data_IF_801111582198
#
_entry.id   IF_801111582198
#
_cell.length_a   1.000
_cell.length_b   1.000
_cell.length_c   1.000
_cell.angle_alpha   90.00
_cell.angle_beta   90.00
_cell.angle_gamma   90.00
#
_symmetry.space_group_name_H-M   'P 1'
#
loop_
_entity.id
_entity.type
_entity.pdbx_description
1 polymer ?
#
# COMPACT_ATOMS: atom_id res chain seq x y z
N UNK A 1 58.78 45.46 28.46
CA UNK A 1 58.98 45.01 26.91
C UNK A 1 59.46 43.60 27.07
N UNK A 2 59.16 42.90 25.87
CA UNK A 2 59.38 42.00 25.45
C UNK A 2 58.76 40.55 26.41
N UNK A 3 57.14 40.32 25.74
CA UNK A 3 56.85 39.15 25.05
C UNK A 3 56.71 38.23 25.10
N UNK A 4 56.70 36.94 25.64
CA UNK A 4 56.38 35.61 24.99
C UNK A 4 55.02 34.86 24.61
N UNK A 5 55.24 34.97 23.41
CA UNK A 5 54.06 34.37 23.01
C UNK A 5 53.58 33.02 23.18
N UNK A 6 52.16 32.71 23.87
CA UNK A 6 52.24 31.40 23.70
C UNK A 6 51.01 30.78 22.81
N UNK A 7 51.52 30.06 22.27
CA UNK A 7 50.41 29.51 20.87
C UNK A 7 49.50 28.17 21.53
N UNK A 8 48.31 28.72 21.13
CA UNK A 8 47.11 28.02 21.77
C UNK A 8 47.13 27.13 20.35
N UNK A 9 47.23 25.35 20.87
CA UNK A 9 46.60 24.23 20.46
C UNK A 9 45.37 24.09 20.21
N UNK A 10 44.36 24.51 19.40
CA UNK A 10 42.95 24.43 19.20
C UNK A 10 43.01 22.44 18.81
N UNK A 11 43.37 21.65 19.85
CA UNK A 11 42.39 20.43 19.73
C UNK A 11 40.97 20.00 19.58
N UNK A 12 40.21 19.91 18.27
CA UNK A 12 39.13 20.30 17.70
C UNK A 12 38.75 18.57 17.70
N UNK A 13 38.21 18.08 19.56
CA UNK A 13 37.62 16.81 19.59
C UNK A 13 36.80 16.83 18.79
N UNK A 14 36.43 15.98 17.61
CA UNK A 14 35.47 15.83 16.61
C UNK A 14 34.90 14.62 17.48
N UNK A 15 33.87 14.49 18.09
CA UNK A 15 33.02 13.58 18.75
C UNK A 15 32.29 12.98 17.26
N UNK A 16 33.08 11.40 17.25
CA UNK A 16 32.63 10.59 17.06
C UNK A 16 31.38 9.70 18.36
N UNK A 17 30.51 10.10 18.20
CA UNK A 17 29.01 8.75 18.53
C UNK A 17 28.36 8.80 17.90
N UNK A 18 28.70 8.23 16.68
CA UNK A 18 27.39 7.71 15.61
C UNK A 18 27.23 6.46 16.41
N UNK A 19 26.21 6.52 17.08
CA UNK A 19 25.00 5.30 17.65
C UNK A 19 24.69 4.20 16.12
N UNK A 20 25.29 3.22 15.20
CA UNK A 20 24.82 2.40 15.20
C UNK A 20 23.88 1.78 14.95
N UNK A 21 22.59 2.06 15.10
CA UNK A 21 21.11 1.39 14.90
C UNK A 21 20.96 1.42 13.69
N UNK A 22 21.50 0.03 13.14
CA UNK A 22 20.62 -0.40 12.19
C UNK A 22 19.76 -1.06 12.02
N UNK A 23 18.35 -0.18 11.50
CA UNK A 23 17.22 -1.11 11.78
C UNK A 23 17.62 -2.33 10.66
N UNK A 24 18.05 -3.27 11.36
CA UNK A 24 17.74 -4.34 10.61
C UNK A 24 15.58 -4.53 10.92
N UNK A 25 15.12 -4.41 9.11
CA UNK A 25 13.62 -4.39 8.94
C UNK A 25 13.64 -5.98 9.21
N UNK A 26 14.25 -6.74 10.41
CA UNK A 26 13.20 -7.81 10.27
C UNK A 26 11.59 -7.18 10.16
N UNK A 27 10.99 -7.27 9.17
CA UNK A 27 9.65 -7.41 9.40
C UNK A 27 9.04 -8.11 10.06
N UNK A 28 8.88 -8.08 11.57
CA UNK A 28 8.74 -8.96 12.38
C UNK A 28 7.23 -9.93 11.19
N UNK A 29 7.53 -11.25 11.19
CA UNK A 29 6.76 -12.16 10.90
C UNK A 29 5.34 -12.13 11.68
N UNK A 30 4.48 -11.43 10.36
CA UNK A 30 3.24 -11.16 10.73
C UNK A 30 2.96 -12.58 11.81
N UNK A 31 2.58 -12.09 13.06
CA UNK A 31 2.02 -12.93 14.46
C UNK A 31 1.07 -13.95 14.37
N UNK A 32 0.88 -14.80 14.22
CA UNK A 32 -0.23 -16.32 13.86
C UNK A 32 -1.91 -15.49 14.74
N UNK A 33 -2.79 -14.97 13.34
CA UNK A 33 -4.00 -14.73 13.98
C UNK A 33 -4.14 -15.50 15.30
N UNK A 34 -4.69 -15.15 16.76
CA UNK A 34 -5.23 -15.38 17.48
C UNK A 34 -6.82 -15.48 17.48
N UNK A 35 -7.20 -16.16 17.05
CA UNK A 35 -8.96 -15.97 17.15
C UNK A 35 -9.50 -16.03 18.59
N UNK A 36 -8.81 -15.92 19.30
CA UNK A 36 -9.50 -15.44 21.25
C UNK A 36 -8.91 -13.97 21.85
N UNK A 37 -7.72 -13.41 20.28
CA UNK A 37 -7.51 -12.00 21.13
C UNK A 37 -7.46 -10.95 20.25
N UNK A 38 -8.71 -10.12 20.29
CA UNK A 38 -9.11 -9.61 19.62
C UNK A 38 -8.36 -8.15 19.49
N UNK A 39 -7.77 -7.70 20.57
CA UNK A 39 -7.13 -6.59 20.58
C UNK A 39 -5.58 -6.57 19.86
N UNK A 40 -5.78 -7.42 18.62
CA UNK A 40 -4.56 -7.76 17.68
C UNK A 40 -4.15 -6.96 17.05
N UNK A 41 -5.69 -5.80 16.73
CA UNK A 41 -5.16 -4.89 15.16
C UNK A 41 -5.90 -3.75 15.77
N UNK A 42 -5.52 -2.54 14.82
CA UNK A 42 -6.00 -1.18 15.32
C UNK A 42 -7.19 -1.35 14.66
N UNK A 43 -8.40 0.01 15.12
CA UNK A 43 -9.13 0.51 14.36
C UNK A 43 -8.90 1.83 14.39
N UNK A 44 -9.21 2.56 13.47
CA UNK A 44 -8.84 3.75 13.43
C UNK A 44 -9.89 4.78 12.22
N UNK A 45 -11.02 4.41 11.77
CA UNK A 45 -11.67 4.68 11.44
C UNK A 45 -12.17 5.68 12.22
N UNK A 46 -12.23 7.27 11.31
CA UNK A 46 -12.93 8.36 12.74
C UNK A 46 -14.01 8.55 11.77
N UNK A 47 -15.40 8.67 12.60
CA UNK A 47 -16.97 9.30 11.72
C UNK A 47 -16.60 10.38 11.55
N UNK A 48 -16.95 9.92 9.63
CA UNK A 48 -17.48 11.26 9.15
C UNK A 48 -17.66 12.93 9.82
N UNK A 49 -16.77 13.63 9.06
CA UNK A 49 -16.78 15.16 9.71
C UNK A 49 -16.74 16.38 8.86
N UNK A 50 -16.38 16.07 7.37
CA UNK A 50 -16.74 16.85 6.26
C UNK A 50 -18.15 17.20 5.14
N UNK A 51 -18.58 18.06 5.81
CA UNK A 51 -19.91 18.87 5.13
C UNK A 51 -19.34 19.22 3.12
N UNK A 52 -18.82 18.53 2.87
CA UNK A 52 -18.31 18.66 1.36
C UNK A 52 -19.51 17.94 0.11
N UNK A 53 -19.99 18.55 -0.27
CA UNK A 53 -20.72 18.49 -1.40
C UNK A 53 -19.89 17.66 -2.46
N UNK A 54 -20.08 16.03 -1.93
CA UNK A 54 -19.54 14.84 -2.48
C UNK A 54 -20.71 14.11 -3.59
N UNK A 55 -20.11 14.35 -4.61
CA UNK A 55 -21.16 13.81 -5.86
C UNK A 55 -21.66 12.65 -5.84
N UNK A 56 -22.66 12.20 -6.00
CA UNK A 56 -23.26 10.85 -5.73
C UNK A 56 -22.88 9.70 -7.25
N UNK A 57 -22.36 8.85 -6.47
CA UNK A 57 -21.73 7.58 -7.93
C UNK A 57 -23.04 7.34 -8.85
N UNK A 58 -21.86 7.71 -10.08
CA UNK A 58 -22.80 7.64 -11.26
C UNK A 58 -22.06 6.64 -11.79
N UNK A 59 -22.60 5.75 -12.20
CA UNK A 59 -21.92 4.36 -13.06
C UNK A 59 -21.92 4.60 -14.34
N UNK A 60 -20.64 4.62 -15.21
CA UNK A 60 -20.29 4.97 -16.42
C UNK A 60 -21.09 3.67 -17.20
N UNK A 61 -21.34 2.26 -16.98
CA UNK A 61 -22.45 1.50 -17.26
C UNK A 61 -23.33 1.27 -16.46
N UNK A 62 -24.78 1.20 -16.61
CA UNK A 62 -25.74 0.87 -16.41
C UNK A 62 -25.89 -0.49 -16.59
N UNK A 63 -25.83 -1.14 -15.41
CA UNK A 63 -26.80 -3.13 -15.43
C UNK A 63 -27.71 -3.08 -14.97
N UNK A 64 -28.91 -3.73 -15.44
CA UNK A 64 -30.13 -4.20 -15.08
C UNK A 64 -29.56 -5.75 -14.17
N UNK A 65 -30.78 -5.58 -12.94
CA UNK A 65 -31.21 -7.19 -12.78
C UNK A 65 -31.60 -8.20 -13.54
N UNK A 66 -31.37 -9.23 -13.27
CA UNK A 66 -31.98 -10.02 -14.07
C UNK A 66 -33.50 -9.90 -14.42
N UNK A 67 -34.08 -9.64 -13.58
CA UNK A 67 -35.93 -9.62 -13.69
C UNK A 67 -36.48 -7.82 -14.09
N UNK A 68 -35.38 -6.95 -13.95
CA UNK A 68 -35.78 -5.68 -14.88
C UNK A 68 -35.29 -5.84 -16.40
N UNK A 69 -34.27 -6.98 -17.13
CA UNK A 69 -33.83 -6.95 -18.43
C UNK A 69 -34.85 -8.03 -18.75
N UNK A 70 -35.18 -9.03 -17.91
CA UNK A 70 -36.62 -10.05 -18.52
C UNK A 70 -37.57 -8.69 -19.09
N UNK A 71 -38.24 -7.83 -18.10
CA UNK A 71 -39.47 -7.21 -18.35
C UNK A 71 -38.89 -6.08 -19.39
N UNK A 72 -37.69 -5.76 -19.47
CA UNK A 72 -37.53 -4.23 -20.70
C UNK A 72 -37.67 -5.66 -22.06
N UNK A 73 -36.96 -6.84 -22.18
CA UNK A 73 -37.17 -7.69 -23.05
C UNK A 73 -38.48 -7.74 -23.49
N UNK A 74 -39.93 -7.84 -22.39
CA UNK A 74 -40.77 -8.09 -23.20
C UNK A 74 -41.63 -7.07 -23.33
N UNK A 75 -40.74 -5.79 -23.07
CA UNK A 75 -41.43 -4.64 -23.85
C UNK A 75 -40.98 -3.85 -25.21
N UNK A 76 -40.04 -4.67 -25.68
CA UNK A 76 -39.52 -5.00 -27.61
C UNK A 76 -37.97 -4.33 -27.48
N UNK A 77 -37.31 -4.13 -25.97
CA UNK A 77 -36.33 -3.53 -25.53
C UNK A 77 -35.03 -4.57 -26.15
N UNK A 78 -33.89 -4.84 -26.75
CA UNK A 78 -32.97 -5.47 -27.28
C UNK A 78 -31.51 -5.19 -26.73
N UNK A 79 -31.47 -6.45 -26.15
CA UNK A 79 -29.98 -6.49 -25.70
C UNK A 79 -29.67 -5.62 -24.28
N UNK A 80 -30.06 -5.47 -23.19
CA UNK A 80 -29.65 -4.77 -22.07
C UNK A 80 -28.05 -5.81 -21.54
N UNK A 81 -27.48 -4.52 -20.69
CA UNK A 81 -26.60 -4.65 -20.15
C UNK A 81 -27.48 -5.26 -18.96
N UNK A 82 -26.48 -6.94 -18.47
CA UNK A 82 -27.68 -7.24 -17.77
C UNK A 82 -26.08 -7.79 -15.98
N UNK A 83 -26.65 -7.62 -15.05
CA UNK A 83 -25.60 -7.40 -13.79
C UNK A 83 -25.01 -8.65 -13.99
N UNK A 84 -23.29 -8.79 -13.99
CA UNK A 84 -23.64 -10.39 -13.71
C UNK A 84 -23.24 -10.92 -12.33
N UNK A 85 -23.85 -12.67 -12.54
CA UNK A 85 -23.97 -12.80 -11.12
C UNK A 85 -22.48 -13.35 -9.95
N UNK A 86 -21.56 -13.05 -10.74
CA UNK A 86 -20.47 -12.75 -10.03
C UNK A 86 -19.36 -11.81 -10.70
N UNK A 87 -18.34 -11.24 -9.65
CA UNK A 87 -18.09 -10.06 -10.23
C UNK A 87 -16.39 -10.47 -8.80
N UNK A 88 -15.28 -10.42 -9.39
CA UNK A 88 -14.14 -10.81 -8.68
C UNK A 88 -13.04 -10.58 -9.19
N UNK A 89 -12.66 -9.14 -8.35
CA UNK A 89 -11.54 -7.74 -9.21
C UNK A 89 -10.20 -8.58 -8.07
N UNK A 90 -10.12 -9.65 -7.50
CA UNK A 90 -8.99 -9.62 -6.73
C UNK A 90 -7.70 -10.06 -7.09
N UNK A 91 -7.71 -10.16 -8.89
CA UNK A 91 -6.31 -10.30 -9.41
C UNK A 91 -5.37 -9.42 -9.42
N UNK A 92 -5.86 -7.68 -9.44
CA UNK A 92 -5.84 -7.08 -9.86
C UNK A 92 -5.17 -6.19 -8.44
N UNK A 93 -5.57 -6.81 -7.25
CA UNK A 93 -5.28 -6.48 -6.06
C UNK A 93 -3.77 -7.38 -5.66
N UNK A 94 -2.55 -6.51 -5.07
CA UNK A 94 -1.19 -7.21 -4.31
C UNK A 94 -2.06 -8.35 -3.29
N UNK A 95 -0.98 -8.79 -2.93
CA UNK A 95 -1.17 -9.55 -1.42
C UNK A 95 -1.80 -8.80 -0.24
N UNK A 96 -2.13 -9.08 0.63
CA UNK A 96 -2.82 -8.22 1.88
C UNK A 96 -1.89 -7.86 2.94
N UNK A 97 -1.69 -6.83 3.08
CA UNK A 97 -0.88 -6.76 4.07
C UNK A 97 -1.87 -6.46 4.95
N UNK A 98 -0.67 -6.49 6.33
CA UNK A 98 -1.52 -5.76 7.84
C UNK A 98 -0.82 -4.32 8.16
N UNK A 99 -1.47 -4.17 8.53
CA UNK A 99 -1.61 -2.52 9.42
C UNK A 99 -0.83 -2.80 10.98
N UNK A 100 -0.87 -4.05 11.55
CA UNK A 100 -0.69 -4.05 12.62
C UNK A 100 -1.69 -3.33 13.80
N UNK A 101 -1.23 -3.36 14.72
CA UNK A 101 -2.25 -2.63 16.10
C UNK A 101 -2.43 -1.37 15.74
N UNK A 102 -1.73 -0.29 14.70
CA UNK A 102 -1.56 0.67 14.25
C UNK A 102 -3.06 1.15 14.26
N UNK A 103 -3.53 2.58 14.39
CA UNK A 103 -5.19 2.98 13.72
C UNK A 103 -4.63 3.61 12.16
N UNK A 104 -4.32 2.94 11.25
CA UNK A 104 -3.89 2.85 9.75
C UNK A 104 -5.15 2.39 8.59
N UNK A 105 -6.04 1.87 8.91
CA UNK A 105 -6.77 1.44 8.56
C UNK A 105 -7.61 2.11 6.80
N UNK A 106 -7.69 3.27 7.30
CA UNK A 106 -7.85 4.12 6.18
C UNK A 106 -7.00 3.66 5.46
N UNK A 107 -5.88 4.80 5.66
CA UNK A 107 -4.14 4.85 4.65
C UNK A 107 -3.95 3.23 3.77
N UNK A 108 -4.64 2.08 4.69
CA UNK A 108 -3.81 1.14 4.19
C UNK A 108 -5.18 0.57 3.22
N UNK A 109 -6.54 0.68 3.26
CA UNK A 109 -7.30 0.40 2.47
C UNK A 109 -7.46 1.77 1.44
N UNK A 110 -7.21 2.71 1.66
CA UNK A 110 -7.14 3.51 0.45
C UNK A 110 -5.67 3.08 -0.58
N UNK A 111 -4.15 3.09 -0.08
CA UNK A 111 -3.84 2.69 -1.03
C UNK A 111 -3.81 1.48 -1.57
N UNK A 112 -4.57 0.46 -1.02
CA UNK A 112 -4.85 -0.82 -1.63
C UNK A 112 -6.29 -0.88 -2.78
N UNK A 113 -6.78 0.40 -2.54
CA UNK A 113 -7.32 0.72 -3.77
C UNK A 113 -6.90 1.25 -4.77
N UNK A 114 -6.08 2.41 -4.44
CA UNK A 114 -5.32 2.82 -6.01
C UNK A 114 -4.64 1.94 -6.29
N UNK A 115 -3.71 1.07 -5.49
CA UNK A 115 -2.72 -0.15 -6.24
C UNK A 115 -3.55 -1.18 -7.26
N UNK A 116 -4.53 -1.14 -6.63
CA UNK A 116 -5.67 -1.99 -7.71
C UNK A 116 -5.89 -1.17 -9.06
N UNK A 117 -6.02 -0.07 -8.87
CA UNK A 117 -5.96 1.05 -10.50
C UNK A 117 -5.01 0.80 -11.09
N UNK A 118 -3.91 0.62 -10.62
CA UNK A 118 -2.20 1.05 -11.14
C UNK A 118 -2.41 -0.56 -11.59
N UNK A 119 -2.29 -1.49 -11.30
CA UNK A 119 -2.54 -3.07 -11.11
C UNK A 119 -3.18 -3.56 -12.90
N UNK A 120 -4.42 -2.62 -12.63
CA UNK A 120 -5.34 -2.74 -13.65
C UNK A 120 -4.71 -1.98 -15.12
N UNK A 121 -4.85 -0.94 -15.00
CA UNK A 121 -4.29 -0.10 -16.36
C UNK A 121 -3.01 -0.61 -16.57
N UNK A 122 -2.26 -1.30 -15.73
CA UNK A 122 -0.61 -2.00 -16.18
C UNK A 122 -0.70 -3.28 -16.57
N UNK A 123 -1.80 -4.03 -16.53
CA UNK A 123 -1.89 -5.20 -16.44
C UNK A 123 -0.19 -6.28 -15.66
N UNK A 124 -0.31 -5.39 -14.62
CA UNK A 124 0.40 -5.85 -13.16
C UNK A 124 -0.36 -7.04 -12.46
N UNK A 125 -0.11 -8.17 -12.07
CA UNK A 125 -0.36 -9.21 -11.11
C UNK A 125 0.44 -9.41 -9.75
N UNK A 126 -0.05 -9.95 -8.52
CA UNK A 126 0.91 -10.57 -7.67
C UNK A 126 1.89 -9.64 -7.46
N UNK A 127 3.09 -10.13 -7.51
CA UNK A 127 4.24 -9.45 -7.05
C UNK A 127 4.89 -7.95 -7.84
N UNK A 128 4.31 -8.12 -9.17
CA UNK A 128 4.37 -6.89 -9.90
C UNK A 128 3.83 -5.71 -9.21
N UNK A 129 2.95 -5.71 -8.31
CA UNK A 129 2.17 -4.44 -8.06
C UNK A 129 3.29 -4.12 -6.96
N UNK A 130 3.09 -2.51 -7.49
CA UNK A 130 4.26 -1.44 -6.27
C UNK A 130 3.02 -1.13 -5.16
N UNK A 131 3.63 -1.30 -4.12
CA UNK A 131 2.78 -0.78 -2.58
C UNK A 131 2.98 0.80 -2.63
N UNK A 132 1.87 1.52 -2.32
CA UNK A 132 1.86 2.51 -2.07
C UNK A 132 2.37 2.74 -0.59
N UNK A 133 2.54 4.02 0.04
CA UNK A 133 2.90 4.21 1.11
C UNK A 133 1.83 4.59 2.51
N UNK A 134 1.28 3.92 2.89
CA UNK A 134 -0.06 4.28 4.23
C UNK A 134 0.67 5.58 5.04
N UNK A 135 1.90 5.32 5.34
CA UNK A 135 2.80 6.08 6.63
C UNK A 135 2.27 7.31 6.17
N UNK A 136 3.29 7.99 4.54
CA UNK A 136 2.91 9.01 4.02
C UNK A 136 1.65 9.81 4.05
N UNK A 137 0.92 8.38 3.83
CA UNK A 137 -0.73 9.36 4.17
C UNK A 137 -1.43 9.11 5.26
N UNK A 138 -0.83 8.65 6.20
CA UNK A 138 -1.40 9.02 7.45
C UNK A 138 -0.62 10.45 8.34
N UNK A 139 0.42 10.67 7.87
CA UNK A 139 1.50 11.53 8.56
C UNK A 139 0.03 12.68 8.13
N UNK A 140 0.51 13.97 9.28
CA UNK A 140 1.07 13.83 10.62
C UNK A 140 0.64 13.08 12.01
N UNK A 141 -0.49 12.48 11.70
CA UNK A 141 -1.62 11.73 12.91
C UNK A 141 -0.54 10.94 13.28
N UNK A 142 -0.89 10.74 15.02
CA UNK A 142 -0.45 9.95 15.99
C UNK A 142 -0.64 8.20 15.67
N UNK A 143 0.15 7.43 16.22
CA UNK A 143 0.20 5.96 16.02
C UNK A 143 -1.49 5.18 16.14
N UNK A 144 -2.36 5.78 16.88
CA UNK A 144 -3.51 5.67 17.30
C UNK A 144 -5.19 6.46 16.76
N UNK A 145 -4.11 8.01 16.49
CA UNK A 145 -5.55 9.05 16.26
C UNK A 145 -6.09 8.37 15.19
N UNK A 146 -5.98 7.67 14.74
CA UNK A 146 -7.04 7.50 13.32
C UNK A 146 -6.79 8.36 12.27
N UNK A 147 -7.85 7.90 11.56
CA UNK A 147 -7.96 9.37 9.82
C UNK A 147 -9.67 8.96 9.60
N UNK A 148 -9.99 10.12 8.66
CA UNK A 148 -11.01 10.02 8.39
C UNK A 148 -10.67 9.82 6.69
N UNK A 149 -11.84 9.00 5.96
CA UNK A 149 -11.13 8.59 4.73
C UNK A 149 -11.66 9.53 3.44
N UNK A 150 -12.54 10.72 4.63
CA UNK A 150 -12.13 12.01 3.41
C UNK A 150 -11.16 12.63 3.29
N UNK A 151 -10.89 12.67 4.77
CA UNK A 151 -9.31 13.44 4.30
C UNK A 151 -8.07 12.87 3.91
N UNK A 152 -7.99 11.09 3.63
CA UNK A 152 -7.30 10.46 2.70
C UNK A 152 -7.96 10.74 1.30
N UNK A 153 -8.92 10.81 1.08
CA UNK A 153 -9.19 11.20 -0.36
C UNK A 153 -8.72 12.45 -1.19
N UNK A 154 -8.74 13.54 -0.19
CA UNK A 154 -8.28 14.39 -0.23
C UNK A 154 -6.73 14.83 -0.39
N UNK A 155 -5.91 14.03 0.54
CA UNK A 155 -4.86 13.30 0.21
C UNK A 155 -3.99 13.17 -1.08
N UNK A 156 -5.16 12.06 -1.02
CA UNK A 156 -4.98 11.48 -2.44
C UNK A 156 -5.22 11.97 -4.04
N UNK A 157 -6.35 12.96 -3.83
CA UNK A 157 -6.81 14.50 -5.10
C UNK A 157 -5.62 15.22 -5.20
N UNK A 158 -4.90 16.15 -4.39
CA UNK A 158 -4.24 17.13 -3.83
C UNK A 158 -2.72 16.50 -3.97
N UNK A 159 -2.65 15.51 -3.65
CA UNK A 159 -1.08 15.08 -3.52
C UNK A 159 -0.54 13.98 -4.19
N UNK A 160 -1.51 13.14 -3.89
CA UNK A 160 -1.14 11.76 -4.43
C UNK A 160 -0.36 11.38 -3.09
N UNK A 161 -0.52 9.82 -3.51
CA UNK A 161 0.10 8.73 -2.37
C UNK A 161 1.91 8.06 -3.44
N UNK A 162 3.53 8.14 -2.71
CA UNK A 162 3.98 8.10 -3.20
C UNK A 162 4.53 5.89 -2.82
N UNK A 163 5.08 5.31 -3.84
CA UNK A 163 5.55 4.05 -3.73
C UNK A 163 6.51 4.00 -2.20
N UNK A 164 5.93 2.92 -1.63
CA UNK A 164 6.39 2.31 0.21
C UNK A 164 7.49 1.85 -0.28
N UNK A 165 8.90 2.82 -0.85
CA UNK A 165 10.51 2.38 -0.87
C UNK A 165 11.57 3.47 -0.51
N UNK A 166 10.68 4.22 -0.16
CA UNK A 166 11.30 5.59 0.37
C UNK A 166 11.69 5.38 2.34
N UNK A 167 10.15 5.12 2.50
CA UNK A 167 9.81 5.09 4.09
C UNK A 167 8.98 3.60 4.10
N UNK A 168 9.90 2.63 4.69
CA UNK A 168 8.43 1.34 4.81
C UNK A 168 7.98 1.25 5.87
N UNK A 169 7.08 0.81 5.69
CA UNK A 169 5.59 0.82 6.91
C UNK A 169 6.14 -0.27 7.82
N UNK A 170 6.45 -0.38 9.57
CA UNK A 170 7.12 -0.77 10.25
C UNK A 170 6.01 -1.12 11.15
N UNK A 171 5.41 -2.55 11.27
CA UNK A 171 4.41 -3.02 11.95
C UNK A 171 4.76 -3.14 13.52
N UNK A 172 6.23 -3.03 13.87
CA UNK A 172 6.57 -3.02 15.26
C UNK A 172 5.92 -1.65 15.70
N UNK A 173 5.21 -1.88 16.79
CA UNK A 173 4.33 -0.97 17.68
C UNK A 173 5.28 0.18 18.43
N UNK A 174 6.64 -0.50 18.72
CA UNK A 174 7.55 0.70 19.63
C UNK A 174 8.15 1.68 18.63
N UNK A 175 7.69 1.31 16.90
CA UNK A 175 8.46 2.15 15.88
C UNK A 175 6.83 3.44 15.58
N UNK A 176 6.96 4.23 16.64
CA UNK A 176 6.22 5.42 16.37
C UNK A 176 6.40 6.57 16.04
N UNK A 177 8.08 6.60 15.50
CA UNK A 177 8.77 7.39 15.22
C UNK A 177 8.35 7.58 13.26
N UNK A 178 8.08 6.57 12.62
CA UNK A 178 7.84 6.57 11.31
C UNK A 178 6.11 7.30 11.37
N UNK A 179 5.44 7.73 12.20
CA UNK A 179 4.45 8.32 11.99
C UNK A 179 4.89 10.36 12.65
N UNK A 180 5.59 10.21 12.91
CA UNK A 180 6.30 11.78 13.27
C UNK A 180 7.45 12.59 12.34
N UNK A 181 7.97 11.55 11.31
CA UNK A 181 8.82 11.81 10.52
C UNK A 181 8.23 12.71 9.16
N UNK A 182 8.35 13.91 9.36
CA UNK A 182 7.88 14.75 8.09
C UNK A 182 8.25 13.90 6.56
N UNK A 183 7.07 13.83 5.96
CA UNK A 183 7.37 14.04 4.49
C UNK A 183 8.22 14.56 3.47
N UNK A 184 9.15 13.66 3.13
CA UNK A 184 10.15 14.56 2.14
C UNK A 184 10.20 15.29 1.03
N UNK A 185 10.68 16.25 0.37
CA UNK A 185 10.47 16.56 -1.19
C UNK A 185 10.31 15.62 -2.08
N UNK A 186 11.70 14.75 -1.96
CA UNK A 186 11.53 13.72 -2.86
C UNK A 186 9.89 12.81 -2.61
N UNK A 187 9.48 11.93 -1.66
CA UNK A 187 8.36 11.41 -1.15
C UNK A 187 7.09 12.28 -2.01
N UNK A 188 7.16 13.67 -1.96
CA UNK A 188 6.40 14.75 -2.18
C UNK A 188 5.79 15.06 -3.97
N UNK A 189 7.14 14.68 -4.35
CA UNK A 189 7.20 14.79 -6.26
C UNK A 189 7.31 13.01 -6.60
N UNK A 190 8.12 12.13 -5.83
CA UNK A 190 7.07 10.76 -6.19
C UNK A 190 5.66 10.28 -5.79
N UNK A 191 5.10 10.99 -5.41
CA UNK A 191 3.33 10.64 -5.07
C UNK A 191 2.98 11.16 -6.16
N UNK A 192 3.06 12.27 -6.91
CA UNK A 192 2.28 13.23 -8.34
C UNK A 192 1.82 12.60 -8.88
N UNK A 193 2.69 11.52 -9.42
CA UNK A 193 1.46 10.73 -10.17
C UNK A 193 0.60 9.61 -10.24
N UNK A 194 0.24 9.34 -8.62
CA UNK A 194 -0.65 8.65 -8.00
C UNK A 194 -1.55 9.65 -7.64
N UNK A 195 -2.16 10.19 -8.51
CA UNK A 195 -2.95 11.37 -8.17
C UNK A 195 -4.35 10.63 -8.31
N UNK A 196 -5.66 11.18 -7.57
CA UNK A 196 -6.87 11.24 -7.79
C UNK A 196 -7.29 12.34 -8.91
N UNK A 197 -8.29 12.35 -9.63
CA UNK A 197 -9.11 13.49 -10.68
C UNK A 197 -10.48 13.66 -9.60
N UNK A 198 -10.81 12.65 -8.71
CA UNK A 198 -11.84 12.79 -7.93
C UNK A 198 -12.52 11.65 -7.09
N UNK A 199 -13.34 11.48 -6.51
CA UNK A 199 -14.47 10.61 -5.87
C UNK A 199 -15.62 10.64 -6.18
N UNK A 200 -16.56 9.66 -6.01
CA UNK A 200 -17.89 9.84 -5.48
C UNK A 200 -18.59 8.80 -4.77
N UNK A 201 -19.56 9.27 -3.86
CA UNK A 201 -19.80 8.51 -2.74
C UNK A 201 -21.47 7.71 -3.13
N UNK A 202 -21.66 6.72 -2.42
CA UNK A 202 -22.64 5.56 -2.37
C UNK A 202 -22.56 5.82 -1.06
N UNK A 203 -24.12 6.35 -1.37
CA UNK A 203 -25.09 6.68 0.11
C UNK A 203 -25.50 5.25 0.88
N UNK A 204 -26.16 5.17 1.40
CA UNK A 204 -27.33 3.99 2.20
C UNK A 204 -28.43 3.52 1.47
N UNK A 205 -28.77 4.50 1.00
CA UNK A 205 -30.10 4.19 -0.14
C UNK A 205 -29.78 3.42 -1.22
N UNK A 206 -30.23 2.43 -1.20
CA UNK A 206 -29.68 0.98 -2.60
C UNK A 206 -28.25 1.01 -2.39
N UNK A 207 -27.59 0.86 -1.45
CA UNK A 207 -26.29 0.44 -1.08
C UNK A 207 -25.95 -0.72 -1.95
N UNK A 208 -26.38 -1.38 -1.67
CA UNK A 208 -25.63 -3.04 -2.15
C UNK A 208 -26.02 -2.57 -3.41
N UNK A 209 -27.41 -2.05 -4.49
CA UNK A 209 -27.42 -2.10 -5.66
C UNK A 209 -26.10 -0.95 -6.21
N UNK A 210 -25.69 -0.14 -5.80
CA UNK A 210 -25.23 0.92 -5.93
C UNK A 210 -23.80 0.20 -6.64
N UNK A 211 -23.19 -0.32 -5.14
CA UNK A 211 -21.83 -1.29 -5.20
C UNK A 211 -21.62 -2.35 -5.94
N UNK A 212 -22.71 -3.02 -6.53
CA UNK A 212 -22.88 -3.93 -7.61
C UNK A 212 -22.57 -3.19 -9.05
N UNK A 213 -23.44 -2.14 -8.82
CA UNK A 213 -23.33 -1.43 -10.61
C UNK A 213 -21.95 -0.81 -10.18
N UNK A 214 -20.64 -0.49 -9.16
CA UNK A 214 -19.73 -0.19 -9.49
C UNK A 214 -18.41 -1.18 -9.69
N UNK A 215 -18.81 -2.43 -9.29
CA UNK A 215 -17.86 -3.76 -9.17
C UNK A 215 -18.13 -4.14 -11.04
N UNK A 216 -19.42 -3.79 -11.26
CA UNK A 216 -19.35 -4.41 -12.89
C UNK A 216 -18.60 -3.20 -13.42
N UNK A 217 -18.65 -1.83 -13.04
CA UNK A 217 -17.72 -1.43 -13.89
C UNK A 217 -16.40 -1.22 -13.54
N UNK A 218 -15.91 -2.42 -12.62
CA UNK A 218 -14.74 -2.32 -12.31
C UNK A 218 -13.93 -1.43 -11.30
N UNK A 219 -14.60 -0.87 -11.11
CA UNK A 219 -14.62 -0.20 -9.58
C UNK A 219 -14.43 -0.95 -8.14
N UNK A 220 -13.78 -1.10 -7.45
CA UNK A 220 -13.54 -1.55 -6.15
C UNK A 220 -14.50 -0.47 -5.46
N UNK A 221 -15.01 -0.88 -4.24
CA UNK A 221 -15.44 0.30 -3.51
C UNK A 221 -14.57 0.58 -1.96
N UNK A 222 -14.27 1.37 -1.99
CA UNK A 222 -13.96 1.62 -0.45
C UNK A 222 -14.91 1.72 0.65
N UNK A 223 -15.46 1.17 2.05
CA UNK A 223 -16.14 0.47 3.24
C UNK A 223 -15.88 2.06 4.31
N UNK A 224 -16.57 2.21 4.72
CA UNK A 224 -16.60 2.24 6.16
C UNK A 224 -17.57 1.39 7.26
N UNK A 225 -17.07 0.58 7.89
CA UNK A 225 -18.10 -0.51 8.73
C UNK A 225 -17.66 0.44 10.32
N UNK A 226 -18.92 -0.32 11.03
CA UNK A 226 -18.27 -0.32 12.49
C UNK A 226 -18.36 -2.09 12.92
N UNK A 227 -17.00 -2.55 13.79
CA UNK A 227 -16.40 -3.21 14.03
C UNK A 227 -17.09 -4.03 15.07
N UNK A 228 -18.33 -5.15 15.11
CA UNK A 228 -18.89 -6.09 16.18
C UNK A 228 -18.11 -6.66 16.08
N UNK A 229 -18.35 -7.98 17.21
CA UNK A 229 -18.21 -8.94 17.55
C UNK A 229 -17.63 -10.47 16.92
N UNK A 230 -19.29 -10.09 15.56
CA UNK A 230 -19.55 -11.24 14.16
C UNK A 230 -17.77 -10.93 13.70
N UNK A 231 -17.44 -9.69 13.37
CA UNK A 231 -16.47 -9.67 12.44
C UNK A 231 -14.92 -9.96 13.07
N UNK A 232 -14.67 -9.88 14.64
CA UNK A 232 -13.69 -9.90 15.07
C UNK A 232 -13.72 -12.01 15.19
N UNK A 233 -15.15 -12.13 15.46
CA UNK A 233 -15.02 -13.75 14.62
C UNK A 233 -15.46 -14.49 13.46
N UNK A 234 -14.75 -13.96 12.92
CA UNK A 234 -14.52 -13.97 11.35
C UNK A 234 -13.44 -15.61 11.83
N UNK A 235 -14.20 -16.51 10.83
CA UNK A 235 -13.14 -18.22 10.90
C UNK A 235 -12.02 -17.96 9.48
N UNK A 236 -11.66 -18.68 9.42
CA UNK A 236 -10.38 -19.21 8.30
C UNK A 236 -10.98 -19.65 7.06
N UNK A 237 -12.13 -19.76 6.95
CA UNK A 237 -13.07 -19.19 5.53
C UNK A 237 -13.52 -18.05 5.11
N UNK A 238 -13.27 -17.27 5.69
CA UNK A 238 -13.52 -16.12 5.73
C UNK A 238 -14.85 -15.92 5.70
N UNK A 239 -15.61 -16.61 6.11
CA UNK A 239 -17.00 -16.15 6.64
C UNK A 239 -17.80 -15.47 7.13
N UNK A 240 -18.25 -14.13 7.25
CA UNK A 240 -18.21 -13.38 8.41
C UNK A 240 -19.77 -13.85 8.95
N UNK A 241 -19.82 -14.34 9.89
CA UNK A 241 -20.95 -14.23 11.33
C UNK A 241 -21.99 -13.33 10.91
N UNK A 242 -23.10 -13.42 10.68
CA UNK A 242 -24.39 -12.02 10.98
C UNK A 242 -24.02 -11.55 12.40
N UNK A 243 -24.40 -10.15 12.19
CA UNK A 243 -24.44 -8.94 13.51
C UNK A 243 -25.70 -9.82 14.62
N UNK A 244 -25.11 -10.70 15.94
CA UNK A 244 -26.01 -10.69 16.92
C UNK A 244 -25.81 -9.63 17.84
N UNK A 245 -25.22 -9.06 18.19
CA UNK A 245 -24.55 -7.72 18.92
C UNK A 245 -24.14 -6.57 18.47
N UNK A 246 -24.84 -5.54 18.24
CA UNK A 246 -24.24 -4.20 17.89
C UNK A 246 -23.21 -3.28 19.07
N UNK A 247 -22.94 -4.31 20.07
CA UNK A 247 -21.35 -3.30 20.50
C UNK A 247 -20.30 -2.82 19.88
N UNK A 248 -19.97 -1.93 19.10
CA UNK A 248 -19.09 -1.68 18.60
C UNK A 248 -17.32 -1.34 18.99
N UNK A 249 -16.53 -1.66 18.56
CA UNK A 249 -15.04 -1.82 19.07
C UNK A 249 -14.53 -0.56 18.71
N UNK A 250 -15.04 -0.17 17.48
CA UNK A 250 -14.67 0.78 16.76
C UNK A 250 -14.80 0.65 15.36
N UNK A 251 -14.63 2.29 14.40
CA UNK A 251 -14.69 2.26 13.07
C UNK A 251 -13.40 1.37 12.38
N UNK A 252 -13.63 0.74 11.06
CA UNK A 252 -12.98 0.02 10.47
C UNK A 252 -13.14 0.29 9.04
N UNK A 253 -11.90 0.49 8.15
CA UNK A 253 -11.96 0.91 6.54
C UNK A 253 -11.63 -0.50 6.03
N UNK A 254 -12.47 -0.84 4.70
CA UNK A 254 -12.14 -2.02 4.20
C UNK A 254 -12.41 -1.38 2.60
N UNK A 255 -12.07 -2.44 1.38
CA UNK A 255 -12.59 -2.21 0.07
C UNK A 255 -13.06 -3.49 -0.20
N UNK A 256 -14.57 -2.98 -0.72
CA UNK A 256 -15.16 -4.28 -1.05
C UNK A 256 -14.65 -4.68 -2.97
N UNK A 257 -14.49 -5.42 -2.98
CA UNK A 257 -13.42 -6.25 -4.28
C UNK A 257 -14.45 -7.08 -5.31
N UNK A 258 -15.58 -7.77 -4.94
CA UNK A 258 -16.69 -8.75 -5.34
C UNK A 258 -17.75 -8.99 -5.12
N UNK A 259 -18.78 -9.40 -5.77
CA UNK A 259 -20.11 -9.98 -5.33
C UNK A 259 -20.06 -11.17 -6.27
N UNK A 260 -20.99 -12.06 -4.95
CA UNK A 260 -21.69 -13.15 -5.69
C UNK A 260 -23.15 -13.35 -5.38
N UNK A 261 -24.08 -13.63 -6.38
CA UNK A 261 -25.27 -13.36 -6.45
C UNK A 261 -25.74 -14.86 -5.82
N UNK A 262 -25.02 -15.96 -5.48
CA UNK A 262 -25.53 -17.30 -5.45
C UNK A 262 -25.56 -17.27 -3.70
N UNK A 263 -24.76 -16.68 -3.37
CA UNK A 263 -24.37 -16.86 -1.45
C UNK A 263 -24.80 -15.42 -0.95
N UNK A 264 -25.02 -14.14 -1.43
CA UNK A 264 -25.71 -12.92 -1.60
C UNK A 264 -24.62 -12.23 -0.55
N UNK A 265 -23.34 -12.43 -0.91
CA UNK A 265 -22.38 -11.86 -0.58
C UNK A 265 -21.50 -11.01 -0.98
N UNK A 266 -20.43 -9.67 -0.37
CA UNK A 266 -19.67 -9.08 -1.16
C UNK A 266 -18.18 -9.55 -0.86
N UNK A 267 -17.31 -10.11 -1.21
CA UNK A 267 -15.86 -9.92 -0.85
C UNK A 267 -15.14 -8.61 -0.77
N UNK A 268 -14.69 -8.92 0.56
CA UNK A 268 -13.57 -7.57 1.28
C UNK A 268 -12.61 -7.89 1.51
N UNK A 269 -11.93 -7.04 1.23
CA UNK A 269 -10.41 -6.96 1.44
C UNK A 269 -10.07 -6.62 2.86
N UNK A 270 -9.68 -6.64 3.49
CA UNK A 270 -9.14 -6.42 4.50
C UNK A 270 -7.80 -5.97 4.81
N UNK A 271 -7.37 -5.21 5.98
CA UNK A 271 -6.07 -5.08 6.12
C UNK A 271 -4.93 -5.50 7.72
N UNK A 272 -5.46 -6.59 7.77
CA UNK A 272 -5.18 -7.66 9.04
C UNK A 272 -4.29 -8.72 9.06
N UNK A 273 -3.37 -8.41 7.68
CA UNK A 273 -2.62 -9.63 7.55
C UNK A 273 -3.41 -10.62 6.57
N UNK A 274 -2.71 -12.17 5.86
CA UNK A 274 -2.99 -12.79 5.49
C UNK A 274 -3.66 -13.99 5.50
N UNK A 275 -3.48 -13.90 7.07
CA UNK A 275 -3.49 -15.29 8.03
C UNK A 275 -5.23 -15.24 8.80
N UNK A 276 -5.62 -13.74 8.82
CA UNK A 276 -7.22 -13.06 8.61
C UNK A 276 -8.41 -13.89 7.65
N UNK A 277 -9.12 -14.41 8.23
CA UNK A 277 -9.81 -14.79 7.04
C UNK A 277 -9.61 -15.77 5.96
N UNK A 278 -9.81 -15.51 4.75
CA UNK A 278 -9.54 -16.47 3.80
C UNK A 278 -8.55 -15.99 2.83
N UNK A 279 -7.23 -15.80 3.19
CA UNK A 279 -5.86 -14.99 3.01
C UNK A 279 -6.02 -13.91 3.11
N UNK A 280 -6.84 -12.87 4.12
CA UNK A 280 -6.82 -11.48 4.42
C UNK A 280 -8.07 -11.01 3.55
N UNK A 281 -9.13 -11.97 2.91
CA UNK A 281 -10.04 -11.78 2.64
C UNK A 281 -11.58 -12.18 3.50
N UNK A 282 -12.50 -11.66 3.06
CA UNK A 282 -13.65 -11.78 4.13
C UNK A 282 -14.96 -11.87 3.28
N UNK A 283 -15.69 -12.69 3.39
CA UNK A 283 -17.07 -12.44 2.74
C UNK A 283 -18.37 -12.05 3.33
N UNK A 284 -18.54 -11.01 3.37
CA UNK A 284 -19.93 -10.12 3.67
C UNK A 284 -21.22 -10.39 3.57
N UNK A 285 -22.24 -11.39 3.76
CA UNK A 285 -23.60 -10.42 3.78
C UNK A 285 -24.13 -9.91 3.13
N UNK A 286 -24.74 -9.12 2.27
CA UNK A 286 -25.35 -7.92 1.93
C UNK A 286 -26.17 -7.22 3.11
N UNK A 287 -27.01 -8.04 3.94
CA UNK A 287 -27.52 -7.61 5.16
C UNK A 287 -26.67 -7.22 6.08
N UNK A 288 -24.94 -8.38 6.64
CA UNK A 288 -24.13 -7.72 7.24
C UNK A 288 -23.38 -6.50 7.09
N UNK A 289 -23.47 -6.26 5.91
CA UNK A 289 -22.86 -5.04 5.11
C UNK A 289 -23.80 -3.53 5.63
N UNK A 290 -24.97 -4.02 5.53
CA UNK A 290 -25.86 -2.69 5.69
C UNK A 290 -25.88 -2.64 7.26
N UNK A 291 -26.41 -3.73 7.87
CA UNK A 291 -25.78 -3.64 9.70
C UNK A 291 -24.72 -2.81 10.28
N UNK A 292 -23.72 -3.11 9.22
CA UNK A 292 -22.06 -2.63 10.08
C UNK A 292 -22.02 -1.38 9.51
N UNK A 293 -22.06 -0.89 8.18
CA UNK A 293 -21.74 0.43 7.29
C UNK A 293 -21.97 1.62 8.27
N UNK A 294 -20.60 2.73 7.98
CA UNK A 294 -21.56 3.71 8.76
C UNK A 294 -22.13 4.65 7.55
N UNK A 295 -22.99 4.32 6.60
CA UNK A 295 -23.96 4.74 5.83
C UNK A 295 -23.35 5.41 4.25
N UNK A 296 -21.91 5.25 4.33
CA UNK A 296 -20.81 6.27 3.57
C UNK A 296 -19.67 4.95 2.38
N UNK A 297 -20.38 5.29 1.31
CA UNK A 297 -19.29 3.99 0.65
C UNK A 297 -18.06 5.47 -0.37
N UNK A 298 -17.26 4.42 -0.88
CA UNK A 298 -16.57 5.55 -2.27
C UNK A 298 -16.17 4.84 -2.78
N UNK A 299 -15.89 5.79 -4.39
CA UNK A 299 -15.43 5.18 -5.74
C UNK A 299 -14.42 5.92 -5.81
N UNK A 300 -13.23 6.39 -6.16
CA UNK A 300 -12.44 6.85 -6.45
C UNK A 300 -11.86 7.10 -8.60
N UNK A 301 -11.52 8.30 -9.17
CA UNK A 301 -11.25 8.39 -10.33
C UNK A 301 -9.99 8.89 -10.19
N UNK A 302 -9.15 7.41 -11.15
CA UNK A 302 -7.64 8.09 -10.88
C UNK A 302 -7.37 9.48 -12.52
N UNK A 303 -6.67 9.81 -11.94
CA UNK A 303 -6.16 11.01 -13.63
C UNK A 303 -5.78 10.42 -14.39
N UNK A 304 -4.32 9.58 -14.71
CA UNK A 304 -4.01 9.17 -15.54
C UNK A 304 -3.97 7.41 -15.54
N UNK A 305 -3.37 6.78 -16.50
CA UNK A 305 -3.16 5.24 -17.15
C UNK A 305 -2.00 5.13 -17.35
N UNK A 306 -1.29 5.94 -17.13
CA UNK A 306 0.57 5.89 -17.51
C UNK A 306 1.67 6.12 -16.27
N UNK A 307 1.98 5.63 -15.78
CA UNK A 307 3.01 5.61 -14.20
C UNK A 307 4.36 5.55 -14.25
N UNK A 308 4.85 5.65 -13.50
CA UNK A 308 6.33 5.50 -13.20
C UNK A 308 6.86 3.83 -13.44
N UNK A 309 8.24 3.80 -13.34
CA UNK A 309 8.35 2.02 -13.95
C UNK A 309 8.25 1.16 -12.55
N UNK A 310 7.56 0.37 -12.51
CA UNK A 310 7.07 -0.43 -11.35
C UNK A 310 7.70 -2.12 -11.28
N UNK A 311 7.21 -2.62 -10.34
CA UNK A 311 8.17 -3.52 -9.88
C UNK A 311 9.89 -3.55 -10.00
N UNK A 312 10.00 -2.73 -9.65
CA UNK A 312 11.62 -2.15 -9.33
C UNK A 312 12.16 -3.21 -8.41
N UNK A 313 13.04 -3.76 -8.87
CA UNK A 313 13.82 -5.09 -7.75
C UNK A 313 15.30 -5.04 -8.61
N UNK A 314 16.26 -4.43 -7.20
CA UNK A 314 17.62 -5.23 -7.80
C UNK A 314 18.08 -6.36 -7.02
N UNK A 315 18.69 -7.10 -7.59
CA UNK A 315 19.65 -8.89 -6.90
C UNK A 315 21.07 -8.55 -7.28
N UNK A 316 21.98 -9.31 -6.20
CA UNK A 316 22.78 -9.96 -6.64
C UNK A 316 22.84 -11.14 -7.32
N UNK A 317 24.00 -10.97 -8.10
CA UNK A 317 24.18 -12.11 -8.91
C UNK A 317 25.86 -13.18 -8.86
N UNK A 318 26.36 -12.15 -8.04
CA UNK A 318 28.05 -12.25 -8.35
C UNK A 318 28.19 -11.51 -7.02
N UNK A 319 29.45 -11.49 -6.19
CA UNK A 319 29.80 -11.06 -4.92
C UNK A 319 31.37 -11.82 -5.00
N UNK A 320 32.34 -10.78 -5.32
CA UNK A 320 33.99 -11.53 -4.72
C UNK A 320 34.45 -9.80 -4.25
N UNK A 321 35.51 -10.39 -3.72
CA UNK A 321 36.48 -8.85 -3.25
C UNK A 321 36.65 -8.33 -4.13
N UNK A 322 36.45 -8.00 -5.21
CA UNK A 322 36.70 -6.64 -6.06
C UNK A 322 35.22 -6.67 -6.91
N UNK A 323 34.61 -7.46 -7.29
CA UNK A 323 33.47 -6.79 -7.90
C UNK A 323 31.76 -7.14 -7.26
N UNK A 324 30.47 -6.56 -7.42
CA UNK A 324 29.51 -7.19 -6.91
C UNK A 324 28.74 -6.90 -8.96
N UNK A 325 28.05 -7.88 -8.92
CA UNK A 325 27.22 -8.10 -10.32
C UNK A 325 26.13 -8.09 -9.74
N UNK A 326 25.01 -7.05 -10.30
CA UNK A 326 23.64 -7.06 -10.23
C UNK A 326 23.09 -7.36 -11.42
N UNK A 327 21.83 -7.87 -10.64
CA UNK A 327 20.75 -7.68 -11.90
C UNK A 327 19.17 -7.08 -11.66
N UNK A 328 18.40 -6.44 -12.66
CA UNK A 328 17.66 -5.78 -12.40
C UNK A 328 16.55 -6.07 -12.69
N UNK A 329 15.80 -5.81 -12.54
CA UNK A 329 13.91 -6.03 -12.80
C UNK A 329 12.99 -4.71 -12.93
N UNK A 330 12.56 -3.75 -14.03
CA UNK A 330 11.70 -2.98 -13.45
C UNK A 330 10.74 -3.07 -14.96
N UNK A 331 9.34 -2.41 -14.92
CA UNK A 331 8.60 -2.68 -15.95
C UNK A 331 8.19 -1.32 -16.39
N UNK A 332 8.16 -0.50 -17.45
CA UNK A 332 8.09 0.80 -18.05
C UNK A 332 9.43 1.57 -17.61
N UNK A 333 10.40 0.97 -17.64
CA UNK A 333 11.84 1.69 -17.28
C UNK A 333 12.67 1.99 -18.51
N UNK A 334 13.47 3.39 -18.81
CA UNK A 334 13.99 3.75 -20.28
C UNK A 334 15.50 3.52 -19.29
N UNK A 335 15.59 4.20 -18.19
CA UNK A 335 16.68 4.20 -17.88
C UNK A 335 17.14 4.15 -15.56
N UNK A 336 18.21 4.07 -15.43
CA UNK A 336 18.04 3.39 -14.10
C UNK A 336 19.82 4.44 -13.85
N UNK A 337 19.64 4.47 -12.65
CA UNK A 337 20.84 5.00 -11.37
C UNK A 337 20.86 4.11 -9.95
N UNK A 338 21.49 3.86 -10.47
CA UNK A 338 22.54 3.00 -9.05
C UNK A 338 23.58 3.80 -8.16
N UNK A 339 22.41 4.14 -6.80
CA UNK A 339 23.03 4.39 -5.80
C UNK A 339 24.19 3.43 -4.43
N UNK A 340 25.15 3.95 -4.30
CA UNK A 340 25.75 3.04 -3.11
C UNK A 340 25.86 4.00 -2.34
N UNK A 341 25.23 4.10 -1.02
CA UNK A 341 25.63 4.53 0.66
C UNK A 341 25.13 5.87 0.20
N UNK A 342 23.39 6.25 -0.25
CA UNK A 342 23.00 7.63 -1.04
C UNK A 342 23.62 8.48 -1.99
N UNK A 343 24.61 7.82 -2.32
CA UNK A 343 25.25 8.53 -3.33
C UNK A 343 25.16 7.90 -4.94
N UNK A 344 24.56 8.77 -5.84
CA UNK A 344 24.69 8.17 -7.25
C UNK A 344 26.03 7.94 -7.65
N UNK A 345 26.43 6.45 -8.13
CA UNK A 345 27.92 6.07 -8.63
C UNK A 345 27.33 5.78 -9.81
N UNK A 346 26.04 5.48 -11.02
CA UNK A 346 26.19 5.30 -12.60
C UNK A 346 24.49 5.34 -12.63
N UNK A 347 25.13 5.90 -14.13
CA UNK A 347 23.24 6.17 -15.10
C UNK A 347 23.65 4.98 -15.78
N UNK A 348 22.45 3.94 -16.22
CA UNK A 348 22.68 2.77 -17.31
C UNK A 348 21.67 2.44 -17.60
N UNK A 349 21.07 1.68 -18.98
CA UNK A 349 20.46 1.37 -19.51
C UNK A 349 20.10 -0.44 -19.40
N UNK A 350 20.74 -1.09 -18.91
CA UNK A 350 21.01 -2.54 -19.10
C UNK A 350 20.21 -2.76 -17.81
N UNK A 351 19.28 -4.01 -18.24
CA UNK A 351 19.25 -4.62 -17.06
C UNK A 351 20.47 -5.61 -15.66
N UNK A 352 21.51 -5.34 -16.84
CA UNK A 352 22.84 -5.84 -15.58
C UNK A 352 23.86 -4.71 -15.51
N UNK A 353 24.49 -4.42 -14.12
CA UNK A 353 25.40 -3.72 -13.97
C UNK A 353 26.27 -4.21 -12.76
N UNK A 354 27.76 -4.18 -13.05
CA UNK A 354 28.36 -4.37 -12.17
C UNK A 354 29.14 -2.87 -10.87
N UNK A 355 29.37 -3.52 -10.01
CA UNK A 355 30.25 -1.89 -9.41
C UNK A 355 32.00 -2.76 -9.12
N UNK A 356 32.81 -2.32 -9.11
CA UNK A 356 34.06 -2.40 -9.26
C UNK A 356 34.81 -1.33 -8.32
N UNK A 357 34.59 -0.18 -7.55
CA UNK A 357 34.70 0.43 -6.35
C UNK A 357 34.33 -0.73 -5.33
N UNK A 358 34.83 -1.38 -5.41
CA UNK A 358 34.56 -2.03 -3.47
C UNK A 358 35.47 -2.23 -2.54
N UNK A 359 35.90 -2.44 -1.11
CA UNK A 359 36.92 -3.00 -0.66
C UNK A 359 36.18 -4.36 -0.03
N UNK A 360 37.41 -5.28 0.38
CA UNK A 360 36.75 -6.34 0.88
C UNK A 360 36.30 -6.17 2.32
N UNK A 361 35.64 -7.26 3.22
CA UNK A 361 35.20 -6.89 4.54
C UNK A 361 34.53 -5.47 4.82
N UNK A 362 34.01 -4.88 3.96
CA UNK A 362 32.93 -3.43 4.16
C UNK A 362 31.62 -3.88 3.40
N UNK A 363 30.96 -3.07 4.63
CA UNK A 363 29.31 -3.27 3.93
C UNK A 363 28.75 -2.21 3.33
N UNK A 364 28.02 -2.18 2.23
CA UNK A 364 27.27 -1.00 1.48
C UNK A 364 26.18 -1.40 1.52
N UNK A 365 25.27 -0.07 1.51
CA UNK A 365 23.75 0.07 1.22
C UNK A 365 23.48 0.35 -0.59
N UNK A 366 22.75 -0.27 -1.24
CA UNK A 366 22.51 -0.01 -2.54
C UNK A 366 20.82 0.13 -2.62
N UNK A 367 20.44 0.74 -4.01
CA UNK A 367 19.40 0.69 -4.37
C UNK A 367 19.61 1.61 -5.75
N UNK A 368 18.53 1.43 -6.41
CA UNK A 368 18.43 1.39 -7.79
C UNK A 368 17.37 2.54 -7.82
N UNK A 369 17.18 3.37 -8.67
CA UNK A 369 15.64 4.68 -9.00
C UNK A 369 16.18 4.33 -10.66
N UNK A 370 14.91 3.77 -11.18
CA UNK A 370 14.28 3.53 -12.15
C UNK A 370 13.24 4.57 -12.88
N UNK A 371 13.91 5.11 -14.05
CA UNK A 371 13.14 6.03 -14.48
C UNK A 371 12.38 6.34 -16.01
N UNK A 372 11.13 7.04 -16.51
CA UNK A 372 10.79 7.05 -17.59
C UNK A 372 10.56 8.86 -17.66
N UNK A 373 9.92 8.61 -18.68
CA UNK A 373 8.92 10.12 -19.00
C UNK A 373 7.99 10.62 -17.64
N UNK A 374 7.40 9.82 -17.39
CA UNK A 374 6.24 9.97 -16.31
C UNK A 374 6.40 10.16 -14.51
N UNK A 375 8.33 9.51 -14.74
CA UNK A 375 8.80 10.30 -13.15
C UNK A 375 9.63 8.54 -12.69
N UNK A 376 9.79 8.58 -11.84
CA UNK A 376 10.58 8.02 -10.89
C UNK A 376 10.42 6.57 -10.08
N UNK A 377 10.84 5.45 -9.47
CA UNK A 377 10.56 4.89 -8.88
C UNK A 377 11.95 3.90 -7.98
N UNK A 378 12.18 4.16 -6.90
CA UNK A 378 13.45 3.59 -6.21
C UNK A 378 13.05 2.08 -5.85
N UNK A 379 13.97 1.19 -5.81
CA UNK A 379 14.01 -0.31 -5.32
C UNK A 379 14.06 0.09 -3.73
N UNK A 380 13.48 -1.36 -3.11
CA UNK A 380 14.28 -1.60 -1.81
C UNK A 380 15.29 -1.26 -1.67
N UNK A 381 15.63 -0.78 -0.46
CA UNK A 381 17.37 -0.77 -0.30
C UNK A 381 17.84 -2.34 -0.24
N UNK A 382 19.24 -2.53 -0.62
CA UNK A 382 19.86 -3.61 -0.24
C UNK A 382 21.35 -3.50 0.21
N UNK A 383 21.25 -4.09 1.71
CA UNK A 383 22.70 -4.07 2.13
C UNK A 383 23.65 -5.53 1.75
N UNK A 384 25.04 -5.24 1.09
CA UNK A 384 25.38 -6.10 1.51
C UNK A 384 27.07 -5.76 1.36
N UNK A 385 27.38 -7.31 2.62
CA UNK A 385 28.55 -7.45 2.85
C UNK A 385 30.06 -7.65 1.84
N UNK A 386 30.81 -7.15 1.59
CA UNK A 386 31.75 -8.10 0.84
C UNK A 386 32.83 -9.26 1.27
N UNK A 387 33.23 -10.03 0.84
CA UNK A 387 34.03 -11.04 1.39
C UNK A 387 35.26 -10.56 1.57
N UNK A 388 36.14 -11.11 2.78
CA UNK A 388 37.37 -10.77 2.70
C UNK A 388 38.35 -11.51 1.50
N UNK A 389 39.46 -10.10 0.87
CA UNK A 389 40.18 -10.84 -0.43
C UNK A 389 40.78 -12.32 0.33
N UNK A 390 40.91 -13.17 -0.58
CA UNK A 390 41.52 -14.48 -0.69
C UNK A 390 42.90 -14.44 -0.67
N UNK A 391 43.71 -14.50 0.66
CA UNK A 391 45.14 -14.61 0.69
C UNK A 391 45.43 -16.21 0.22
N UNK A 392 46.07 -16.11 -1.42
CA UNK A 392 46.88 -16.67 -1.84
C UNK A 392 47.80 -17.38 -0.28
N UNK A 393 47.64 -17.74 0.17
CA UNK A 393 48.99 -18.39 1.32
C UNK A 393 50.11 -19.22 0.31
N UNK A 394 50.85 -18.68 0.04
CA UNK A 394 51.86 -19.27 -0.70
C UNK A 394 51.99 -20.55 -0.39
N UNK A 395 51.65 -21.48 -0.93
CA UNK A 395 52.22 -23.24 -1.02
C UNK A 395 53.84 -22.89 -0.46
N UNK A 396 54.62 -23.28 0.88
CA UNK A 396 55.68 -22.83 0.82
C UNK A 396 55.97 -24.73 1.00
#
# INVERSE_FOLDING_TARGET
MKDNTFTFFMMTLVGIIGFLFVPVVHAETEKSFQPNNFSTYGLGLKNTKMKEDIPEYTPSTFYLTKQEATKQKQQGIQNPNILPNRIDLREYFPEVRSQGKFGTCVPFAMTALREYYIAKDAGARGTDITYLSPAYMYYPNGPYDGMYIESALQVLKRSGVPPETERLYDVNTENIEQFKQPVTPTQKENALPYKISGYQVIRETNMVHKIKQALANQDPVLIGINVYPNFDATPTNGIIPPVTEKKSRGGHALVVVGYDEKNEWFIVRNSWGAKFGDHGYAYMHYQTLLDMTNSMSYVIKPIQTQYPPFGVKITTTDINPSQIKFNISAKNAITYDLYKNNQKIQTFTTNTITDLNIVPEQSYMYHLVAKNAIGETRSYPLSISIPPAISMNQAS
#
